data_IF_480371344508
#
_entry.id   IF_480371344508
#
_cell.length_a   1.000
_cell.length_b   1.000
_cell.length_c   1.000
_cell.angle_alpha   90.00
_cell.angle_beta   90.00
_cell.angle_gamma   90.00
#
_symmetry.space_group_name_H-M   'P 1'
#
loop_
_entity.id
_entity.type
_entity.pdbx_description
1 polymer ?
#
# COMPACT_ATOMS: atom_id res chain seq x y z
N UNK A 1 7.70 6.82 7.05
CA UNK A 1 6.22 6.45 6.98
C UNK A 1 5.34 7.65 6.03
N UNK A 2 4.58 7.01 5.03
CA UNK A 2 4.12 7.29 4.34
C UNK A 2 3.77 6.31 2.65
N UNK A 3 4.24 5.47 2.73
CA UNK A 3 4.30 4.49 1.63
C UNK A 3 2.69 4.00 0.92
N UNK A 4 2.36 3.89 2.40
CA UNK A 4 0.24 3.23 2.38
C UNK A 4 -0.38 3.93 3.05
N UNK A 5 -1.28 4.33 2.72
CA UNK A 5 -2.34 4.54 3.57
C UNK A 5 -3.29 3.66 4.00
N UNK A 6 -4.36 3.61 5.27
CA UNK A 6 -5.53 2.59 5.25
C UNK A 6 -6.70 3.58 5.15
N UNK A 7 -7.88 3.36 4.36
CA UNK A 7 -9.00 3.88 4.69
C UNK A 7 -10.30 2.76 4.86
N UNK A 8 -11.12 3.05 5.36
CA UNK A 8 -12.68 2.04 5.52
C UNK A 8 -11.97 0.61 5.88
N UNK A 9 -10.82 0.55 6.61
CA UNK A 9 -10.45 -0.84 6.84
C UNK A 9 -9.65 -1.58 5.67
N UNK A 10 -9.45 -0.86 4.93
CA UNK A 10 -8.62 -1.21 3.82
C UNK A 10 -6.90 -0.57 3.73
N UNK A 11 -6.57 -1.56 3.41
CA UNK A 11 -4.62 -0.58 2.96
C UNK A 11 -4.87 -0.45 1.70
N UNK A 12 -4.06 0.81 1.28
CA UNK A 12 -3.81 1.13 -0.37
C UNK A 12 -2.54 1.39 -0.35
N UNK A 13 -1.75 1.47 -1.18
CA UNK A 13 -0.51 1.89 -1.63
C UNK A 13 -0.49 3.62 -1.92
N UNK A 14 0.52 4.48 -1.65
CA UNK A 14 0.51 5.84 -1.92
C UNK A 14 0.72 6.12 -3.17
N UNK A 15 0.28 6.83 -3.92
CA UNK A 15 0.83 7.06 -5.27
C UNK A 15 0.14 6.41 -6.25
N UNK A 16 -0.10 5.01 -6.29
CA UNK A 16 -0.69 4.18 -7.22
C UNK A 16 -2.54 3.98 -6.68
N UNK A 17 -2.86 4.12 -5.83
CA UNK A 17 -4.09 3.39 -4.94
C UNK A 17 -4.57 1.75 -4.92
N UNK A 18 -3.03 1.49 -5.31
CA UNK A 18 -3.58 -0.33 -5.39
C UNK A 18 -3.85 -0.70 -3.72
N UNK A 19 -5.07 -1.74 -3.81
CA UNK A 19 -5.80 -2.40 -2.36
C UNK A 19 -4.98 -3.12 -2.18
N UNK A 20 -4.06 -3.10 -0.99
CA UNK A 20 -3.03 -4.14 -0.51
C UNK A 20 -4.01 -5.26 0.28
N UNK A 21 -5.16 -4.82 0.79
CA UNK A 21 -6.19 -5.74 1.02
C UNK A 21 -7.16 -5.32 2.28
N UNK A 22 -7.24 -5.89 3.09
CA UNK A 22 -7.47 -5.49 4.77
C UNK A 22 -6.59 -5.13 5.62
N UNK A 23 -6.50 -4.34 6.41
CA UNK A 23 -5.64 -3.54 6.97
C UNK A 23 -5.86 -4.09 8.58
N UNK A 24 -5.15 -5.33 7.98
CA UNK A 24 -4.73 -6.45 9.78
C UNK A 24 -3.38 -6.90 9.85
N UNK A 25 -2.65 -6.60 10.67
CA UNK A 25 -1.39 -7.09 11.02
C UNK A 25 -1.00 -8.76 10.55
N UNK A 26 -1.69 -9.57 9.93
CA UNK A 26 -1.72 -10.80 9.37
C UNK A 26 -1.74 -10.70 7.76
N UNK A 27 -2.13 -9.54 6.90
CA UNK A 27 -1.73 -9.18 5.65
C UNK A 27 -0.60 -8.03 5.44
N UNK A 28 0.34 -8.33 5.05
CA UNK A 28 1.82 -7.88 5.18
C UNK A 28 1.90 -7.60 3.48
N UNK A 29 1.54 -6.28 2.63
CA UNK A 29 2.06 -6.42 1.24
C UNK A 29 3.26 -5.66 1.16
N UNK A 30 3.69 -6.06 0.34
CA UNK A 30 4.79 -5.36 -0.22
C UNK A 30 5.48 -4.45 -0.87
N UNK A 31 5.47 -2.97 -0.57
CA UNK A 31 5.53 -1.91 -1.68
C UNK A 31 6.38 -1.99 -1.95
N UNK A 32 6.59 -1.86 -3.38
CA UNK A 32 7.95 -1.35 -4.32
C UNK A 32 8.12 -0.01 -4.88
N UNK A 33 8.65 0.43 -4.71
CA UNK A 33 8.92 2.01 -4.90
C UNK A 33 9.28 1.73 -6.67
N UNK A 34 8.45 2.40 -7.86
CA UNK A 34 7.96 2.98 -8.68
C UNK A 34 8.49 4.39 -9.40
N UNK A 35 9.06 5.06 -8.59
CA UNK A 35 9.24 5.96 -8.87
C UNK A 35 9.30 7.23 -7.55
N UNK A 36 9.83 8.29 -7.50
CA UNK A 36 9.41 9.61 -6.36
C UNK A 36 7.96 9.72 -5.84
N UNK A 37 7.91 9.43 -5.02
CA UNK A 37 6.26 9.56 -4.04
C UNK A 37 5.36 8.22 -5.19
N UNK A 38 5.89 7.23 -5.85
CA UNK A 38 5.26 6.37 -6.55
C UNK A 38 5.57 4.96 -5.91
N UNK A 39 4.37 4.39 -5.46
CA UNK A 39 4.17 3.03 -4.79
C UNK A 39 3.41 2.40 -5.05
N UNK A 40 3.48 1.57 -5.56
CA UNK A 40 3.06 0.10 -6.18
C UNK A 40 3.32 -1.11 -5.07
N UNK A 41 2.29 -1.95 -5.48
CA UNK A 41 2.16 -3.16 -4.89
C UNK A 41 2.67 -3.84 -5.11
N UNK A 42 3.85 -4.68 -5.02
CA UNK A 42 5.32 -5.65 -5.63
C UNK A 42 4.42 -6.86 -5.19
N UNK A 43 4.11 -7.64 -6.24
CA UNK A 43 3.84 -9.20 -6.02
C UNK A 43 4.60 -9.59 -5.15
#
# INVERSE_FOLDING_TARGET
>A
AGRAYQSGGYAYANGSNQRMGLYNTFYTSTLKQTGPNHWVIGC
#
